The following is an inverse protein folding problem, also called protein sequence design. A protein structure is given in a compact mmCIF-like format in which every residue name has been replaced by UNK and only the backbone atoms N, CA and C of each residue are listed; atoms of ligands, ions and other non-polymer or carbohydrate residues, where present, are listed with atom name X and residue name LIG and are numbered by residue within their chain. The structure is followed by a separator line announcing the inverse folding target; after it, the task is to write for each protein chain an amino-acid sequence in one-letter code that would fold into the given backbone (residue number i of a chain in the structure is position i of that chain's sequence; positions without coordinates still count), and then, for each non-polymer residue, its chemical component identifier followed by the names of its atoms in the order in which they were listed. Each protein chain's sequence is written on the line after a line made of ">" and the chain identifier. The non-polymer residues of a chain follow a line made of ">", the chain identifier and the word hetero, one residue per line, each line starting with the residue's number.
data_IF_520337775698
#
_entry.id   IF_520337775698
#
_cell.length_a   1.000
_cell.length_b   1.000
_cell.length_c   1.000
_cell.angle_alpha   90.00
_cell.angle_beta   90.00
_cell.angle_gamma   90.00
#
_symmetry.space_group_name_H-M   'P 1'
#
loop_
_entity.id
_entity.type
_entity.pdbx_description
1 polymer ?
#
# COMPACT_ATOMS: atom_id res chain seq x y z
N UNK A 1 19.77 -37.21 19.74
CA UNK A 1 19.42 -37.28 18.55
C UNK A 1 19.85 -36.41 17.75
N UNK A 2 20.88 -36.37 16.95
CA UNK A 2 20.90 -35.11 15.76
C UNK A 2 20.34 -35.34 14.60
N UNK A 3 19.33 -34.01 14.97
CA UNK A 3 18.46 -33.68 13.73
C UNK A 3 19.14 -33.34 12.57
N UNK A 4 19.81 -34.23 11.56
CA UNK A 4 19.98 -33.62 10.61
C UNK A 4 18.87 -33.11 9.45
N UNK A 5 19.34 -32.38 8.88
CA UNK A 5 18.48 -32.02 7.29
C UNK A 5 18.30 -33.60 6.38
N UNK A 6 17.44 -33.73 5.69
CA UNK A 6 17.28 -34.42 4.59
C UNK A 6 18.13 -33.92 3.77
N UNK A 7 18.56 -35.09 2.67
CA UNK A 7 18.96 -34.38 1.76
C UNK A 7 18.18 -33.55 0.76
N UNK A 8 17.26 -33.57 0.57
CA UNK A 8 15.64 -32.72 -0.09
C UNK A 8 16.05 -31.19 0.66
N UNK A 9 15.86 -31.29 1.92
CA UNK A 9 16.02 -29.76 2.95
C UNK A 9 17.35 -28.89 2.60
N UNK A 10 18.59 -30.36 2.36
CA UNK A 10 19.81 -29.49 1.72
C UNK A 10 19.38 -28.70 0.84
N UNK A 11 19.04 -29.58 -0.36
CA UNK A 11 18.80 -28.92 -1.64
C UNK A 11 18.05 -27.91 -0.93
N UNK A 12 17.16 -27.37 -0.85
CA UNK A 12 15.97 -26.76 -0.90
C UNK A 12 16.66 -25.14 0.62
N UNK A 13 17.51 -25.26 0.88
CA UNK A 13 18.24 -24.49 1.82
C UNK A 13 19.38 -24.20 1.01
N UNK A 14 19.92 -24.75 -0.11
CA UNK A 14 20.99 -23.91 -1.08
C UNK A 14 20.14 -23.38 -2.28
N UNK A 15 18.46 -23.88 -2.15
CA UNK A 15 17.66 -22.88 -3.27
C UNK A 15 17.57 -21.66 -2.76
N UNK A 16 17.05 -21.50 -1.65
CA UNK A 16 16.75 -20.32 -0.16
C UNK A 16 17.98 -19.42 -0.83
N UNK A 17 18.97 -19.87 -0.58
CA UNK A 17 20.55 -19.33 -0.28
C UNK A 17 20.75 -18.02 -1.53
N UNK A 18 20.66 -19.19 -2.66
CA UNK A 18 20.53 -18.95 -4.56
C UNK A 18 19.66 -17.63 -4.27
N UNK A 19 18.55 -17.82 -4.12
CA UNK A 19 17.21 -16.56 -4.44
C UNK A 19 18.01 -15.88 -3.48
N UNK A 20 18.20 -15.54 -2.32
CA UNK A 20 18.40 -14.17 -1.02
C UNK A 20 19.67 -13.79 -1.65
N UNK A 21 20.52 -14.29 -2.27
CA UNK A 21 21.84 -13.74 -2.65
C UNK A 21 21.81 -13.12 -4.37
N UNK A 22 20.91 -13.76 -5.21
CA UNK A 22 20.36 -12.99 -6.01
C UNK A 22 19.87 -11.69 -5.64
N UNK A 23 18.77 -12.06 -5.30
CA UNK A 23 17.98 -10.46 -4.66
C UNK A 23 16.56 -10.18 -5.76
N UNK A 24 16.31 -9.24 -5.10
CA UNK A 24 14.81 -8.66 -6.56
C UNK A 24 15.40 -7.38 -7.26
N UNK A 25 15.43 -6.66 -8.48
CA UNK A 25 15.86 -5.87 -8.90
C UNK A 25 15.50 -4.65 -8.42
N UNK A 26 15.16 -3.48 -7.91
CA UNK A 26 14.52 -2.33 -7.85
C UNK A 26 14.76 -1.54 -8.63
N UNK A 27 13.41 -1.02 -9.34
CA UNK A 27 13.37 0.48 -10.01
C UNK A 27 13.73 1.26 -8.86
N UNK A 28 14.35 2.09 -8.11
CA UNK A 28 14.57 3.28 -7.32
C UNK A 28 14.05 4.42 -7.77
N UNK A 29 14.13 4.90 -9.01
CA UNK A 29 13.30 6.02 -9.40
C UNK A 29 11.45 6.00 -9.43
N UNK A 30 11.45 4.67 -9.85
CA UNK A 30 9.49 4.61 -9.72
C UNK A 30 9.53 4.13 -8.88
N UNK A 31 9.66 3.86 -7.57
CA UNK A 31 9.73 3.31 -6.24
C UNK A 31 9.53 4.88 -5.60
N UNK A 32 10.73 5.28 -5.66
CA UNK A 32 10.45 7.09 -5.03
C UNK A 32 9.60 8.11 -5.97
N UNK A 33 8.96 7.69 -6.87
CA UNK A 33 8.03 8.73 -7.81
C UNK A 33 6.82 8.13 -7.02
N UNK A 34 6.71 6.70 -6.90
CA UNK A 34 5.44 5.87 -5.83
C UNK A 34 5.24 6.71 -4.40
N UNK A 35 5.79 6.56 -3.98
CA UNK A 35 6.27 7.21 -2.43
C UNK A 35 5.74 9.02 -2.62
N UNK A 36 6.56 9.84 -3.11
CA UNK A 36 6.14 11.07 -3.75
C UNK A 36 5.06 11.94 -4.06
N UNK A 37 4.44 10.80 -5.09
CA UNK A 37 3.28 10.87 -5.42
C UNK A 37 1.71 10.59 -4.41
N UNK A 38 1.83 9.43 -4.06
CA UNK A 38 0.78 9.46 -2.73
C UNK A 38 0.77 10.43 -1.71
N UNK A 39 2.32 10.89 -1.13
CA UNK A 39 2.67 12.03 -0.22
C UNK A 39 2.20 13.06 -0.52
N UNK A 40 2.09 13.40 -1.69
CA UNK A 40 1.36 14.46 -2.38
C UNK A 40 0.24 14.33 -2.06
N UNK A 41 -0.52 13.21 -2.94
CA UNK A 41 -1.94 13.10 -3.00
C UNK A 41 -2.48 13.00 -1.77
N UNK A 42 -2.17 12.85 -0.61
CA UNK A 42 -2.47 12.73 0.74
C UNK A 42 -2.47 14.16 0.96
N UNK A 43 -1.70 14.88 1.07
CA UNK A 43 -1.19 16.33 1.18
C UNK A 43 -2.72 17.31 0.62
N UNK A 44 -2.92 17.10 -0.60
CA UNK A 44 -3.56 17.38 -1.19
C UNK A 44 -5.08 17.34 -0.87
N UNK A 45 -5.03 16.06 -0.53
CA UNK A 45 -6.69 15.81 0.20
C UNK A 45 -7.07 16.00 1.78
N UNK A 46 -5.92 16.15 2.41
CA UNK A 46 -5.43 16.91 3.49
C UNK A 46 -6.01 18.32 3.85
N UNK A 47 -5.91 19.24 2.67
CA UNK A 47 -5.56 20.91 2.05
C UNK A 47 -7.21 21.03 1.85
N UNK A 48 -7.95 20.43 0.74
CA UNK A 48 -8.99 20.15 -0.03
C UNK A 48 -10.06 20.10 1.37
N UNK A 49 -9.79 19.17 2.81
CA UNK A 49 -10.73 18.75 3.53
C UNK A 49 -10.61 20.11 4.49
N UNK A 50 -9.35 20.50 4.49
CA UNK A 50 -9.55 21.73 5.80
C UNK A 50 -9.93 23.07 4.97
N UNK A 51 -9.99 23.23 4.02
CA UNK A 51 -10.58 24.58 3.12
C UNK A 51 -12.00 24.34 2.97
N UNK A 52 -12.74 22.68 2.65
CA UNK A 52 -14.15 22.54 2.49
C UNK A 52 -14.48 22.41 4.20
N UNK A 53 -14.22 22.03 4.72
CA UNK A 53 -14.89 21.79 6.34
C UNK A 53 -14.01 22.69 7.75
N UNK A 54 -13.14 23.26 7.62
CA UNK A 54 -12.40 23.80 8.66
C UNK A 54 -11.74 22.59 9.17
N UNK A 55 -11.38 21.00 8.54
CA UNK A 55 -10.81 20.02 10.16
C UNK A 55 -10.16 18.82 8.81
N UNK A 56 -9.57 18.26 9.54
CA UNK A 56 -8.55 17.28 8.89
C UNK A 56 -9.60 15.87 9.10
N UNK A 57 -8.67 15.11 7.47
CA UNK A 57 -9.37 14.24 7.37
C UNK A 57 -8.36 12.98 8.42
N UNK A 58 -8.19 13.54 9.49
CA UNK A 58 -7.24 12.48 10.66
C UNK A 58 -7.70 12.96 12.03
N UNK A 59 -7.27 11.77 12.80
CA UNK A 59 -7.69 12.78 13.88
C UNK A 59 -9.07 12.68 14.90
N UNK A 60 -9.09 13.30 16.17
CA UNK A 60 -10.34 13.28 17.00
C UNK A 60 -11.65 14.06 16.06
N UNK A 61 -11.03 14.78 15.10
CA UNK A 61 -12.25 15.73 14.64
C UNK A 61 -12.94 15.20 13.46
N UNK A 62 -12.37 14.19 13.05
CA UNK A 62 -13.01 13.46 11.44
C UNK A 62 -14.82 12.64 12.13
N UNK A 63 -14.09 12.32 13.21
CA UNK A 63 -15.71 11.07 13.64
C UNK A 63 -16.58 12.32 13.84
N UNK A 64 -16.34 13.40 14.57
CA UNK A 64 -17.50 14.83 14.90
C UNK A 64 -17.78 15.24 13.46
N UNK A 65 -17.35 15.19 12.91
CA UNK A 65 -17.34 16.22 11.45
C UNK A 65 -18.27 15.03 10.56
N UNK A 66 -18.37 14.15 10.44
CA UNK A 66 -18.95 13.36 9.81
C UNK A 66 -20.15 12.53 10.74
N UNK A 67 -20.12 12.93 11.57
CA UNK A 67 -21.31 12.93 12.57
C UNK A 67 -22.47 14.05 12.27
N UNK A 68 -21.60 15.44 11.91
CA UNK A 68 -22.42 16.19 11.67
C UNK A 68 -23.09 16.74 10.10
N UNK A 69 -22.21 15.93 9.57
CA UNK A 69 -22.64 15.88 7.72
C UNK A 69 -23.66 14.66 7.38
N UNK A 70 -23.56 13.61 8.48
CA UNK A 70 -24.44 12.68 8.34
C UNK A 70 -25.40 12.25 9.26
N UNK A 71 -25.84 12.87 9.96
CA UNK A 71 -26.66 13.01 11.41
C UNK A 71 -27.71 11.93 11.80
N UNK A 72 -28.10 11.53 10.54
CA UNK A 72 -29.18 10.28 10.43
C UNK A 72 -28.38 8.47 10.74
N UNK A 73 -27.62 8.33 10.61
CA UNK A 73 -26.22 7.33 10.90
C UNK A 73 -25.23 7.69 12.12
N UNK A 74 -25.47 5.97 12.58
CA UNK A 74 -24.34 5.83 13.60
C UNK A 74 -23.03 5.39 13.04
N UNK A 75 -22.61 6.21 13.55
CA UNK A 75 -20.76 5.91 13.37
C UNK A 75 -20.11 6.01 14.66
N UNK A 76 -19.89 4.46 14.91
CA UNK A 76 -18.82 4.07 15.88
C UNK A 76 -17.39 4.12 16.05
N UNK A 77 -16.88 4.28 14.80
CA UNK A 77 -15.61 4.29 14.06
C UNK A 77 -14.79 4.75 12.82
N UNK A 78 -14.07 5.38 12.62
CA UNK A 78 -13.38 5.82 11.27
C UNK A 78 -12.71 4.36 10.47
N UNK A 79 -13.20 3.05 10.88
CA UNK A 79 -12.61 2.10 10.31
C UNK A 79 -12.81 1.37 9.19
N UNK A 80 -11.94 1.09 7.98
CA UNK A 80 -12.18 0.96 6.74
C UNK A 80 -13.66 0.38 6.64
N UNK A 81 -13.93 -0.47 7.35
CA UNK A 81 -15.03 -1.52 6.75
C UNK A 81 -16.07 -0.80 7.18
N UNK A 82 -16.41 0.01 8.53
CA UNK A 82 -17.65 1.03 8.63
C UNK A 82 -17.66 1.95 7.76
N UNK A 83 -16.49 3.00 6.90
CA UNK A 83 -16.82 3.38 6.19
C UNK A 83 -16.64 3.13 4.64
N UNK A 84 -16.83 2.24 4.72
CA UNK A 84 -16.58 1.41 3.09
C UNK A 84 -18.64 0.52 3.13
N UNK A 85 -18.95 0.57 4.28
CA UNK A 85 -20.63 -0.32 4.59
C UNK A 85 -21.39 0.94 4.67
N UNK A 86 -20.66 2.19 5.17
CA UNK A 86 -21.57 3.46 4.93
C UNK A 86 -21.58 4.17 3.50
N UNK A 87 -20.30 4.15 2.50
CA UNK A 87 -20.14 4.43 1.55
C UNK A 87 -21.46 3.43 0.73
N UNK A 88 -21.78 2.17 0.94
CA UNK A 88 -22.47 1.39 0.44
C UNK A 88 -24.12 1.91 0.64
N UNK A 89 -24.72 2.45 1.16
CA UNK A 89 -25.71 2.98 1.44
C UNK A 89 -25.88 4.23 0.89
N UNK A 90 -27.29 4.18 -0.16
CA UNK A 90 -27.43 5.13 -0.83
C UNK A 90 -28.33 6.26 -0.36
N UNK A 91 -28.70 6.85 0.50
CA UNK A 91 -29.23 7.64 1.56
C UNK A 91 -28.30 8.64 2.48
N UNK A 92 -26.87 7.86 1.87
CA UNK A 92 -25.96 8.76 2.55
C UNK A 92 -25.23 10.16 1.84
N UNK A 93 -25.52 11.20 2.74
CA UNK A 93 -25.44 12.69 2.23
C UNK A 93 -23.91 12.92 1.59
N UNK A 94 -24.28 13.41 -0.13
CA UNK A 94 -23.12 13.63 -0.52
C UNK A 94 -21.59 14.67 0.06
N UNK A 95 -21.91 15.49 0.92
CA UNK A 95 -21.13 15.69 1.75
C UNK A 95 -19.96 14.72 2.66
N UNK A 96 -21.05 13.94 2.97
CA UNK A 96 -20.48 12.76 3.98
C UNK A 96 -19.64 11.55 3.12
N UNK A 97 -20.69 11.42 2.10
CA UNK A 97 -20.00 10.62 0.96
C UNK A 97 -18.08 10.76 0.36
N UNK A 98 -18.19 12.14 0.19
CA UNK A 98 -16.94 13.03 -0.58
C UNK A 98 -15.88 13.13 0.85
N UNK A 99 -16.41 12.95 1.74
CA UNK A 99 -15.43 13.38 3.26
C UNK A 99 -14.91 11.80 3.52
N UNK A 100 -15.38 10.75 3.40
CA UNK A 100 -15.18 9.31 3.30
C UNK A 100 -14.15 8.90 2.43
N UNK A 101 -14.50 9.19 1.23
CA UNK A 101 -13.67 8.79 -0.01
C UNK A 101 -12.54 9.53 0.35
N UNK A 102 -12.27 11.16 0.49
CA UNK A 102 -10.79 11.62 1.18
C UNK A 102 -10.85 10.78 2.14
N UNK A 103 -11.00 10.28 2.87
CA UNK A 103 -10.16 10.19 4.17
C UNK A 103 -10.28 8.24 4.04
N UNK A 104 -10.55 7.63 2.99
CA UNK A 104 -9.85 6.12 2.37
C UNK A 104 -8.80 6.55 2.07
N UNK A 105 -8.75 7.36 1.01
CA UNK A 105 -7.66 8.08 0.09
C UNK A 105 -6.41 8.35 0.85
N UNK A 106 -6.60 9.14 1.97
CA UNK A 106 -6.03 9.95 2.88
C UNK A 106 -5.12 8.78 3.52
N UNK A 107 -5.55 7.72 3.99
CA UNK A 107 -5.58 6.35 4.59
C UNK A 107 -4.64 5.77 4.46
N UNK A 108 -4.66 5.65 2.70
CA UNK A 108 -3.96 4.69 1.87
C UNK A 108 -2.82 3.87 2.00
N UNK A 109 -2.17 2.60 2.03
CA UNK A 109 -1.12 2.26 2.44
C UNK A 109 -0.19 1.75 1.52
N UNK A 110 -0.58 1.97 0.73
CA UNK A 110 0.01 1.50 -1.06
C UNK A 110 1.10 1.63 -0.57
N UNK A 111 1.61 2.70 -0.54
CA UNK A 111 3.52 3.29 -0.87
C UNK A 111 4.24 2.54 0.54
N UNK A 112 3.27 2.27 0.96
CA UNK A 112 4.67 1.50 2.44
C UNK A 112 5.48 0.38 2.38
N UNK A 113 5.01 -0.28 1.09
CA UNK A 113 5.80 -1.01 0.80
C UNK A 113 6.75 -0.97 0.26
N UNK A 114 7.45 0.14 0.00
CA UNK A 114 8.27 0.86 -1.18
C UNK A 114 9.63 0.77 0.23
N UNK A 115 8.94 1.40 0.99
CA UNK A 115 9.99 2.01 1.72
C UNK A 115 10.55 0.71 2.32
N UNK A 116 10.66 -0.70 2.63
CA UNK A 116 11.44 -1.78 3.26
C UNK A 116 12.35 -1.94 1.83
N UNK A 117 11.55 -2.08 0.72
CA UNK A 117 12.38 -2.43 -0.80
C UNK A 117 13.31 -1.39 -0.66
N UNK A 118 13.59 -0.36 -0.33
CA UNK A 118 14.55 0.87 -0.17
C UNK A 118 15.55 0.69 0.61
N UNK A 119 15.12 0.44 1.79
CA UNK A 119 15.86 0.80 2.97
C UNK A 119 17.29 -0.53 3.18
N UNK A 120 16.41 -1.62 2.44
CA UNK A 120 17.55 -2.96 2.47
C UNK A 120 18.29 -3.02 0.55
N UNK A 121 18.17 -2.10 0.01
CA UNK A 121 19.13 -2.01 -1.10
C UNK A 121 20.36 -2.23 -1.01
N UNK A 122 21.26 -3.37 -2.11
CA UNK A 122 22.59 -3.50 -1.95
C UNK A 122 23.11 -2.26 -3.33
N UNK A 123 24.22 -2.21 -3.22
CA UNK A 123 25.10 -1.26 -3.84
C UNK A 123 24.77 -1.24 -5.83
N UNK A 124 23.92 -2.59 -6.07
CA UNK A 124 23.88 -3.02 -7.28
C UNK A 124 22.41 -3.02 -7.55
N UNK A 125 21.52 -1.88 -6.36
CA UNK A 125 20.52 -1.99 -6.73
C UNK A 125 19.30 -3.45 -6.54
N UNK A 126 19.99 -4.12 -5.58
CA UNK A 126 19.19 -5.30 -5.59
C UNK A 126 18.96 -5.64 -3.97
N UNK A 127 17.53 -5.92 -3.97
CA UNK A 127 16.95 -6.20 -2.58
C UNK A 127 17.21 -7.66 -2.20
N UNK A 128 18.01 -7.85 -1.30
CA UNK A 128 18.75 -9.15 -0.75
C UNK A 128 17.63 -9.69 0.72
N UNK A 129 18.01 -11.05 0.86
CA UNK A 129 17.30 -11.75 2.15
C UNK A 129 15.93 -11.63 2.46
N UNK A 130 15.32 -11.11 1.14
CA UNK A 130 13.78 -11.42 1.52
C UNK A 130 12.40 -12.11 1.66
N UNK A 131 13.58 -13.55 1.58
CA UNK A 131 12.77 -15.18 1.42
C UNK A 131 13.41 -15.68 2.61
N UNK A 132 12.47 -16.71 2.99
CA UNK A 132 12.82 -17.32 4.52
C UNK A 132 12.36 -18.73 3.98
N UNK A 133 12.93 -19.82 3.86
CA UNK A 133 12.58 -21.60 3.92
C UNK A 133 11.60 -21.60 5.30
N UNK A 134 10.54 -22.12 5.27
CA UNK A 134 9.83 -22.64 6.59
C UNK A 134 9.64 -21.45 7.37
N UNK A 135 9.66 -20.47 6.82
CA UNK A 135 8.89 -18.86 8.00
C UNK A 135 7.96 -18.82 8.07
N UNK A 136 6.92 -19.66 7.79
CA UNK A 136 5.70 -19.44 7.75
C UNK A 136 5.00 -21.03 8.52
N UNK A 137 5.60 -20.64 10.45
CA UNK A 137 5.94 -21.62 11.66
C UNK A 137 4.39 -23.09 11.56
N UNK A 138 3.33 -22.50 10.83
CA UNK A 138 2.23 -23.20 11.03
C UNK A 138 2.18 -24.13 9.73
N UNK A 139 2.86 -23.94 8.70
CA UNK A 139 2.61 -24.49 7.64
C UNK A 139 4.13 -24.68 6.78
N UNK A 140 5.09 -24.47 7.09
CA UNK A 140 6.59 -24.47 6.53
C UNK A 140 6.59 -23.69 5.20
N UNK A 141 5.94 -22.85 4.52
CA UNK A 141 5.95 -22.74 3.68
C UNK A 141 7.18 -21.38 3.87
N UNK A 142 7.72 -21.03 2.49
CA UNK A 142 8.08 -19.57 2.59
C UNK A 142 7.53 -18.37 3.28
N UNK A 143 8.50 -17.41 3.55
CA UNK A 143 7.83 -16.50 4.18
C UNK A 143 8.73 -15.10 3.76
N UNK A 144 7.77 -14.43 3.31
CA UNK A 144 8.81 -12.96 2.94
C UNK A 144 9.19 -12.27 4.23
N UNK A 145 10.56 -11.77 4.30
CA UNK A 145 11.26 -11.04 5.52
C UNK A 145 11.32 -9.62 5.46
N UNK A 146 11.39 -8.16 5.81
CA UNK A 146 11.11 -7.00 5.24
C UNK A 146 10.22 -6.86 4.43
N UNK A 147 11.02 -7.17 3.20
CA UNK A 147 9.98 -6.74 1.76
C UNK A 147 9.35 -8.30 2.14
N UNK A 148 8.05 -8.30 1.32
CA UNK A 148 7.15 -9.36 1.28
C UNK A 148 6.63 -9.72 0.03
N UNK A 149 7.14 -9.88 -1.17
CA UNK A 149 6.63 -9.94 -2.58
C UNK A 149 5.24 -11.07 -2.84
N UNK A 150 5.64 -12.16 -2.28
CA UNK A 150 4.35 -13.08 -1.82
C UNK A 150 2.70 -11.61 -1.35
N UNK A 151 3.08 -11.06 -0.99
CA UNK A 151 1.58 -10.40 -0.51
C UNK A 151 2.04 -8.91 -0.96
N UNK A 152 2.40 -8.72 -2.32
CA UNK A 152 1.98 -7.60 -3.05
C UNK A 152 0.43 -7.99 -3.73
N UNK A 153 -0.31 -6.64 -3.93
CA UNK A 153 -1.81 -6.45 -3.79
C UNK A 153 -1.80 -7.13 -5.36
N UNK A 154 -3.24 -7.95 -6.13
CA UNK A 154 -3.08 -7.34 -7.45
C UNK A 154 -3.49 -6.40 -7.71
N UNK A 155 -2.17 -5.92 -9.42
CA UNK A 155 -2.59 -4.40 -9.99
C UNK A 155 -4.21 -4.21 -10.48
N UNK A 156 -4.49 -3.20 -10.44
CA UNK A 156 -5.38 -2.19 -10.86
C UNK A 156 -5.60 -2.25 -12.36
N UNK A 157 -4.19 -2.18 -12.92
CA UNK A 157 -4.11 -1.74 -14.07
C UNK A 157 -3.20 -2.89 -14.96
N UNK A 158 -2.64 -2.99 -15.88
CA UNK A 158 -2.00 -3.71 -17.00
C UNK A 158 -1.90 -3.29 -18.13
N UNK A 159 -0.83 -3.59 -19.01
CA UNK A 159 -0.40 -3.57 -20.08
C UNK A 159 -0.23 -2.39 -20.77
N UNK A 160 -0.66 -1.35 -21.58
CA UNK A 160 -0.68 -0.16 -21.98
C UNK A 160 -0.87 1.04 -20.93
N UNK A 161 -1.74 0.53 -19.98
CA UNK A 161 -2.46 1.88 -19.70
C UNK A 161 -1.47 1.68 -17.80
N UNK A 162 -0.99 0.44 -17.73
CA UNK A 162 0.46 0.56 -16.59
C UNK A 162 1.46 1.16 -17.46
N UNK A 163 1.66 0.82 -18.45
CA UNK A 163 2.98 1.48 -18.87
C UNK A 163 2.74 2.93 -18.73
N UNK A 164 1.84 3.60 -19.21
CA UNK A 164 1.32 5.61 -19.63
C UNK A 164 1.29 5.77 -18.07
N UNK A 165 0.77 4.85 -16.49
CA UNK A 165 0.79 5.03 -15.37
C UNK A 165 1.82 5.20 -14.66
N UNK A 166 3.20 4.00 -15.23
CA UNK A 166 4.19 4.55 -14.34
C UNK A 166 5.15 5.72 -15.55
N UNK A 167 4.72 5.88 -16.61
CA UNK A 167 5.90 6.53 -17.11
C UNK A 167 5.43 8.31 -16.37
N UNK A 168 3.77 8.69 -16.05
CA UNK A 168 2.68 9.83 -15.44
C UNK A 168 3.50 9.67 -14.14
N UNK A 169 3.87 8.64 -13.50
CA UNK A 169 4.96 8.82 -12.21
C UNK A 169 5.70 9.21 -12.15
N UNK A 170 7.04 9.05 -12.95
CA UNK A 170 7.88 9.36 -13.12
C UNK A 170 8.45 10.90 -13.46
N UNK A 171 6.93 11.01 -14.22
CA UNK A 171 7.07 12.49 -14.60
C UNK A 171 6.58 13.31 -13.61
N UNK A 172 5.76 12.80 -12.52
CA UNK A 172 5.12 13.80 -11.62
C UNK A 172 3.99 13.89 -11.63
N UNK A 173 3.26 13.24 -12.73
CA UNK A 173 1.77 13.82 -13.37
C UNK A 173 0.78 12.83 -12.78
N UNK A 174 1.03 11.84 -12.32
CA UNK A 174 -0.13 10.58 -11.77
C UNK A 174 -1.36 11.04 -11.32
N UNK A 175 -1.33 12.12 -10.68
CA UNK A 175 -2.55 12.71 -9.94
C UNK A 175 -3.30 13.35 -10.85
N UNK A 176 -3.27 13.62 -12.42
CA UNK A 176 -4.34 14.24 -13.15
C UNK A 176 -4.52 13.07 -14.11
N UNK A 177 -4.25 12.02 -14.24
CA UNK A 177 -4.65 11.13 -15.28
C UNK A 177 -5.20 10.03 -14.14
N UNK A 178 -4.53 9.38 -13.12
CA UNK A 178 -4.85 8.29 -12.55
C UNK A 178 -5.40 7.87 -11.26
N UNK A 179 -6.01 7.49 -10.45
CA UNK A 179 -6.46 7.40 -9.01
C UNK A 179 -4.83 6.76 -8.33
N UNK A 180 -4.06 7.86 -7.89
CA UNK A 180 -2.53 7.53 -7.32
C UNK A 180 -2.70 6.28 -6.25
N UNK A 181 -3.73 6.41 -5.42
CA UNK A 181 -3.79 5.10 -4.66
C UNK A 181 -3.55 4.02 -5.06
N UNK A 182 -4.75 3.56 -6.62
CA UNK A 182 -4.70 2.51 -7.33
C UNK A 182 -3.37 2.39 -8.04
N UNK A 183 -3.24 3.52 -8.86
CA UNK A 183 -1.30 3.10 -9.52
C UNK A 183 -0.72 2.80 -8.86
N UNK A 184 -0.77 3.05 -7.78
CA UNK A 184 0.80 2.62 -6.61
C UNK A 184 0.67 1.64 -6.12
N UNK A 185 -0.49 0.46 -6.21
CA UNK A 185 -1.08 -0.85 -5.71
C UNK A 185 -0.94 -1.36 -6.75
N UNK A 186 -0.49 -1.11 -8.01
CA UNK A 186 -0.68 -1.82 -9.52
C UNK A 186 0.82 -2.14 -9.35
#
# INVERSE_FOLDING_TARGET
>A
PTWGNSAFEDEVLAVDQLINDRGFYVDTALAEAAIAAVKKHKAELQAEAAEKWGAGLTGAAFIPLLQELATAFDIPNAQKSTLNDLLSDEDLPDDARTLIEMRLGASSTASTKYNPLLLGLSRDGRRRGCIQYGGASRTLRFAGKAFQPQNLARGYFSGEELDLGISALLKGRAHWLFDVSKLTAS
#
